data_IF_947830371904
#
_entry.id   IF_947830371904
#
_cell.length_a   1.000
_cell.length_b   1.000
_cell.length_c   1.000
_cell.angle_alpha   90.00
_cell.angle_beta   90.00
_cell.angle_gamma   90.00
#
_symmetry.space_group_name_H-M   'P 1'
#
loop_
_entity.id
_entity.type
_entity.pdbx_description
1 polymer ?
#
# COMPACT_ATOMS: atom_id res chain seq x y z
N UNK A 1 -7.70 -5.59 -21.45
CA UNK A 1 -8.80 -6.01 -23.23
C UNK A 1 -9.56 -5.50 -22.24
N UNK A 2 -10.42 -5.36 -23.33
CA UNK A 2 -11.89 -4.82 -23.02
C UNK A 2 -12.47 -5.90 -23.37
N UNK A 3 -13.06 -6.22 -21.96
CA UNK A 3 -14.11 -7.28 -22.04
C UNK A 3 -15.47 -7.24 -22.90
N UNK A 4 -15.33 -8.25 -24.08
CA UNK A 4 -16.31 -8.22 -24.84
C UNK A 4 -17.54 -9.31 -24.24
N UNK A 5 -18.86 -8.47 -24.36
CA UNK A 5 -19.81 -9.19 -24.02
C UNK A 5 -20.61 -9.33 -24.29
N UNK A 6 -20.52 -11.10 -24.56
CA UNK A 6 -21.68 -12.02 -24.90
C UNK A 6 -23.37 -11.98 -23.96
N UNK A 7 -24.25 -11.76 -25.43
CA UNK A 7 -25.32 -12.18 -24.70
C UNK A 7 -25.95 -13.08 -25.52
N UNK A 8 -26.73 -14.52 -24.71
CA UNK A 8 -27.09 -15.27 -25.20
C UNK A 8 -28.64 -15.08 -25.54
N UNK A 9 -29.77 -15.27 -25.89
CA UNK A 9 -31.22 -15.66 -25.91
C UNK A 9 -31.59 -16.96 -25.63
N UNK A 10 -31.78 -17.26 -24.40
CA UNK A 10 -31.79 -18.77 -24.28
C UNK A 10 -33.26 -19.14 -23.86
N UNK A 11 -34.04 -19.90 -24.28
CA UNK A 11 -35.21 -20.68 -23.54
C UNK A 11 -35.32 -21.36 -22.65
N UNK A 12 -35.76 -20.67 -21.08
CA UNK A 12 -35.91 -21.40 -20.13
C UNK A 12 -37.26 -21.17 -19.78
N UNK A 13 -37.03 -22.60 -18.73
CA UNK A 13 -39.01 -23.20 -17.75
C UNK A 13 -38.97 -22.18 -16.69
N UNK A 14 -39.69 -21.30 -16.85
CA UNK A 14 -39.79 -19.96 -15.72
C UNK A 14 -40.98 -20.23 -14.75
N UNK A 15 -41.23 -19.63 -13.75
CA UNK A 15 -42.30 -19.91 -12.90
C UNK A 15 -43.39 -19.37 -13.40
N UNK A 16 -44.69 -19.69 -13.57
CA UNK A 16 -45.72 -19.11 -14.29
C UNK A 16 -45.97 -18.43 -13.09
N UNK A 17 -46.32 -16.75 -13.50
CA UNK A 17 -47.21 -15.75 -12.03
C UNK A 17 -48.13 -15.54 -12.85
N UNK A 18 -49.46 -16.05 -11.85
CA UNK A 18 -50.85 -15.82 -11.64
C UNK A 18 -51.21 -14.11 -12.06
N UNK A 19 -51.54 -13.52 -13.25
CA UNK A 19 -52.21 -12.14 -13.17
C UNK A 19 -50.80 -11.18 -13.40
N UNK A 20 -49.96 -11.23 -14.28
CA UNK A 20 -48.80 -10.31 -14.85
C UNK A 20 -49.10 -9.58 -15.92
N UNK A 21 -50.10 -8.67 -16.29
CA UNK A 21 -50.60 -7.76 -17.02
C UNK A 21 -49.43 -6.64 -17.38
N UNK A 22 -49.07 -6.81 -18.45
CA UNK A 22 -47.94 -5.86 -19.59
C UNK A 22 -47.00 -5.21 -18.31
N UNK A 23 -45.24 -6.12 -18.64
CA UNK A 23 -44.39 -5.10 -18.84
C UNK A 23 -44.03 -4.23 -17.49
N UNK A 24 -43.74 -4.63 -16.30
CA UNK A 24 -42.59 -4.36 -15.35
C UNK A 24 -41.32 -4.74 -16.05
N UNK A 25 -40.88 -4.04 -16.56
CA UNK A 25 -39.03 -4.04 -17.11
C UNK A 25 -38.48 -4.25 -15.16
N UNK A 26 -37.43 -5.37 -15.54
CA UNK A 26 -36.54 -5.14 -14.35
C UNK A 26 -37.03 -6.77 -13.21
N UNK A 27 -37.88 -6.97 -13.39
CA UNK A 27 -37.98 -8.69 -12.15
C UNK A 27 -36.66 -9.53 -13.20
N UNK A 28 -35.72 -10.62 -12.23
CA UNK A 28 -35.29 -11.33 -13.13
C UNK A 28 -36.44 -12.73 -12.73
N UNK A 29 -36.74 -13.21 -14.31
CA UNK A 29 -37.16 -14.89 -14.12
C UNK A 29 -36.80 -15.69 -13.42
N UNK A 30 -37.44 -16.36 -12.33
CA UNK A 30 -37.38 -17.29 -11.57
C UNK A 30 -37.04 -18.68 -12.75
N UNK A 31 -36.45 -19.53 -12.24
CA UNK A 31 -36.75 -21.03 -12.32
C UNK A 31 -37.86 -22.06 -11.80
N UNK A 32 -38.43 -22.91 -12.76
CA UNK A 32 -39.57 -23.09 -12.02
C UNK A 32 -38.87 -24.57 -11.59
N UNK A 33 -39.31 -24.55 -10.05
CA UNK A 33 -39.70 -26.04 -9.80
C UNK A 33 -40.02 -27.29 -10.31
N UNK A 34 -39.26 -28.75 -10.02
CA UNK A 34 -39.65 -30.06 -10.58
C UNK A 34 -40.88 -30.06 -9.95
N UNK A 35 -42.64 -29.88 -10.68
CA UNK A 35 -43.93 -30.14 -10.45
C UNK A 35 -44.65 -28.49 -10.13
N UNK A 36 -43.73 -27.72 -10.78
CA UNK A 36 -44.85 -26.37 -10.45
C UNK A 36 -45.32 -26.43 -12.26
N UNK A 37 -45.83 -25.54 -12.57
CA UNK A 37 -46.57 -25.20 -13.49
C UNK A 37 -45.31 -23.87 -13.97
N UNK A 38 -44.66 -24.59 -15.22
CA UNK A 38 -43.42 -23.35 -15.88
C UNK A 38 -43.85 -22.62 -17.31
N UNK A 39 -43.91 -21.90 -17.48
CA UNK A 39 -43.70 -20.98 -19.00
C UNK A 39 -42.52 -21.09 -19.51
N UNK A 40 -42.66 -21.29 -20.84
CA UNK A 40 -40.98 -21.24 -21.53
C UNK A 40 -41.26 -19.73 -22.00
N UNK A 41 -39.54 -19.03 -21.91
CA UNK A 41 -39.59 -17.71 -21.77
C UNK A 41 -37.99 -17.98 -22.47
N UNK A 42 -38.13 -16.44 -23.39
CA UNK A 42 -36.59 -16.42 -24.48
C UNK A 42 -35.98 -15.33 -23.16
N UNK A 43 -34.75 -15.49 -22.35
CA UNK A 43 -34.21 -14.85 -21.80
C UNK A 43 -33.25 -14.85 -22.15
N UNK A 44 -32.64 -13.15 -22.16
CA UNK A 44 -30.77 -13.07 -22.51
C UNK A 44 -30.18 -13.14 -21.18
N UNK A 45 -29.30 -13.91 -21.39
CA UNK A 45 -28.49 -14.46 -20.30
C UNK A 45 -26.78 -14.00 -20.71
N UNK A 46 -25.94 -13.77 -20.01
CA UNK A 46 -24.37 -13.47 -20.03
C UNK A 46 -23.56 -14.92 -20.40
N UNK A 47 -22.84 -14.97 -21.14
CA UNK A 47 -22.21 -16.20 -21.64
C UNK A 47 -21.53 -16.65 -19.97
N UNK A 48 -21.44 -15.97 -19.47
CA UNK A 48 -20.68 -16.56 -18.05
C UNK A 48 -21.55 -16.96 -17.40
N UNK A 49 -22.78 -17.11 -17.28
CA UNK A 49 -23.92 -17.84 -16.63
C UNK A 49 -24.24 -19.21 -17.25
N UNK A 50 -23.51 -19.58 -18.50
CA UNK A 50 -23.68 -20.95 -19.33
C UNK A 50 -22.56 -21.95 -18.44
N UNK A 51 -23.20 -23.05 -17.88
CA UNK A 51 -21.91 -24.25 -16.94
C UNK A 51 -21.73 -25.04 -18.16
N UNK A 52 -22.52 -25.55 -19.08
CA UNK A 52 -21.97 -26.62 -19.89
C UNK A 52 -23.14 -26.42 -21.44
N UNK A 53 -22.27 -27.24 -22.48
CA UNK A 53 -23.25 -27.44 -23.40
C UNK A 53 -23.77 -28.85 -24.04
N UNK A 54 -24.51 -29.16 -24.78
CA UNK A 54 -24.86 -30.42 -24.73
C UNK A 54 -24.76 -30.40 -26.28
N UNK A 55 -24.26 -32.15 -26.37
CA UNK A 55 -24.04 -32.90 -28.09
C UNK A 55 -25.40 -32.51 -29.08
N UNK A 56 -26.73 -32.55 -28.07
CA UNK A 56 -28.19 -32.58 -28.83
C UNK A 56 -28.75 -31.39 -29.26
N UNK A 57 -29.10 -31.14 -30.28
CA UNK A 57 -29.31 -29.95 -31.22
C UNK A 57 -31.24 -30.49 -31.11
N UNK A 58 -31.99 -29.84 -30.72
CA UNK A 58 -32.87 -29.69 -30.42
C UNK A 58 -33.66 -28.43 -32.15
N UNK A 59 -34.83 -29.36 -32.85
CA UNK A 59 -35.14 -28.03 -33.44
C UNK A 59 -35.73 -26.98 -33.30
N UNK A 60 -35.29 -25.66 -33.79
CA UNK A 60 -36.70 -24.49 -33.41
C UNK A 60 -36.89 -24.12 -34.58
N UNK A 61 -38.51 -23.70 -34.08
CA UNK A 61 -38.73 -22.90 -35.31
C UNK A 61 -38.43 -21.45 -35.74
N UNK A 62 -38.56 -21.27 -36.96
CA UNK A 62 -37.96 -20.00 -37.17
C UNK A 62 -38.67 -18.69 -36.34
N UNK A 63 -39.67 -18.76 -36.19
CA UNK A 63 -40.65 -17.70 -34.90
C UNK A 63 -41.07 -18.68 -33.94
N UNK A 64 -40.60 -18.07 -32.84
CA UNK A 64 -40.82 -18.67 -31.53
C UNK A 64 -41.41 -17.40 -30.56
N UNK A 65 -41.69 -16.41 -31.07
CA UNK A 65 -42.66 -15.35 -30.39
C UNK A 65 -43.64 -15.73 -29.83
N UNK A 66 -44.58 -16.77 -30.62
CA UNK A 66 -45.72 -17.29 -29.86
C UNK A 66 -45.96 -18.11 -28.56
N UNK A 67 -46.61 -17.98 -27.55
CA UNK A 67 -46.27 -19.13 -26.66
C UNK A 67 -46.41 -20.55 -27.16
N UNK A 68 -47.44 -21.00 -28.37
CA UNK A 68 -47.30 -22.24 -28.54
C UNK A 68 -46.22 -22.77 -29.41
N UNK A 69 -45.42 -22.17 -29.66
CA UNK A 69 -44.41 -22.62 -30.71
C UNK A 69 -43.02 -22.89 -29.71
N UNK A 70 -43.11 -21.57 -28.46
CA UNK A 70 -42.15 -21.91 -27.28
C UNK A 70 -42.44 -23.17 -26.21
N UNK A 71 -43.67 -23.75 -26.16
CA UNK A 71 -44.29 -24.58 -25.33
C UNK A 71 -44.21 -25.95 -26.53
N UNK A 72 -43.91 -25.90 -27.68
CA UNK A 72 -43.61 -26.56 -28.34
C UNK A 72 -42.25 -27.64 -28.11
N UNK A 73 -40.84 -26.20 -28.62
CA UNK A 73 -39.88 -26.40 -27.84
C UNK A 73 -39.61 -26.64 -26.93
N UNK A 74 -39.98 -26.58 -25.67
CA UNK A 74 -40.34 -27.30 -24.36
C UNK A 74 -40.31 -28.34 -24.35
N UNK A 75 -41.72 -28.93 -24.95
CA UNK A 75 -41.72 -30.32 -25.01
C UNK A 75 -41.19 -31.08 -25.96
N UNK A 76 -40.35 -30.60 -26.74
CA UNK A 76 -39.40 -31.03 -27.29
C UNK A 76 -37.85 -31.56 -26.59
N UNK A 77 -37.36 -30.58 -25.66
CA UNK A 77 -36.62 -30.32 -24.70
C UNK A 77 -36.60 -31.75 -23.88
N UNK A 78 -38.80 -31.49 -23.32
CA UNK A 78 -38.43 -32.95 -21.71
C UNK A 78 -38.53 -34.02 -22.68
N UNK A 79 -39.08 -34.04 -23.82
CA UNK A 79 -38.89 -35.49 -24.44
C UNK A 79 -37.00 -35.82 -24.57
N UNK A 80 -36.35 -35.17 -24.37
CA UNK A 80 -34.68 -35.24 -24.85
C UNK A 80 -34.22 -35.77 -23.25
N UNK A 81 -34.88 -34.82 -22.82
CA UNK A 81 -34.38 -35.36 -21.21
C UNK A 81 -34.59 -36.41 -20.99
N UNK A 82 -36.19 -36.54 -20.92
CA UNK A 82 -36.68 -37.97 -20.32
C UNK A 82 -36.23 -39.76 -21.43
N UNK A 83 -35.64 -39.42 -22.57
CA UNK A 83 -35.06 -40.00 -23.14
C UNK A 83 -33.15 -40.63 -22.82
N UNK A 84 -32.78 -39.34 -21.73
CA UNK A 84 -31.27 -39.67 -21.10
C UNK A 84 -31.53 -39.41 -19.52
N UNK A 85 -32.21 -40.47 -18.62
CA UNK A 85 -32.23 -40.37 -17.56
C UNK A 85 -30.84 -40.00 -16.42
N UNK A 86 -30.14 -40.45 -17.25
CA UNK A 86 -28.86 -40.25 -16.99
C UNK A 86 -27.87 -38.90 -16.73
N UNK A 87 -28.66 -38.31 -17.92
CA UNK A 87 -28.19 -36.71 -18.11
C UNK A 87 -27.73 -37.08 -19.53
N UNK A 88 -28.23 -35.70 -20.41
CA UNK A 88 -28.09 -35.18 -21.50
C UNK A 88 -26.49 -35.42 -21.69
N UNK A 89 -25.72 -35.84 -23.11
CA UNK A 89 -24.58 -35.88 -23.57
C UNK A 89 -24.51 -34.81 -23.41
N UNK A 90 -22.87 -33.96 -22.67
CA UNK A 90 -22.08 -33.09 -22.94
C UNK A 90 -21.39 -32.86 -23.92
N UNK A 91 -20.56 -31.63 -24.23
CA UNK A 91 -19.73 -31.51 -25.53
C UNK A 91 -17.98 -31.73 -24.25
N UNK A 92 -17.38 -32.46 -24.70
CA UNK A 92 -15.95 -32.43 -24.43
C UNK A 92 -15.43 -31.13 -24.41
N UNK A 93 -14.74 -30.59 -23.42
CA UNK A 93 -14.08 -28.96 -23.45
C UNK A 93 -13.03 -29.46 -24.49
N UNK A 94 -12.24 -30.77 -24.55
CA UNK A 94 -10.83 -30.67 -25.32
C UNK A 94 -11.19 -31.47 -26.49
N UNK A 95 -11.98 -32.52 -26.71
CA UNK A 95 -12.47 -33.28 -27.64
C UNK A 95 -13.27 -32.61 -28.72
N UNK A 96 -14.27 -31.96 -28.53
CA UNK A 96 -15.75 -31.66 -29.00
C UNK A 96 -15.09 -30.17 -29.21
N UNK A 97 -15.00 -29.21 -28.48
CA UNK A 97 -14.54 -28.07 -28.16
C UNK A 97 -13.42 -27.36 -28.77
N UNK A 98 -12.80 -28.28 -29.06
CA UNK A 98 -10.67 -28.37 -29.19
C UNK A 98 -10.44 -26.96 -28.62
N UNK A 99 -10.64 -27.33 -27.54
CA UNK A 99 -9.91 -25.90 -26.05
C UNK A 99 -8.47 -26.68 -25.95
N UNK A 100 -7.08 -25.86 -26.33
CA UNK A 100 -5.72 -25.99 -26.46
C UNK A 100 -4.50 -25.55 -25.42
N UNK A 101 -5.38 -24.66 -24.74
CA UNK A 101 -4.60 -24.02 -23.95
C UNK A 101 -3.97 -24.85 -22.77
N UNK A 102 -2.59 -24.78 -22.49
CA UNK A 102 -2.39 -25.28 -21.68
C UNK A 102 -2.35 -25.43 -20.21
N UNK A 103 -2.83 -24.09 -20.06
CA UNK A 103 -3.23 -23.80 -18.37
C UNK A 103 -4.68 -24.58 -18.07
N UNK A 104 -5.77 -24.89 -18.98
CA UNK A 104 -7.19 -25.48 -19.11
C UNK A 104 -6.58 -26.85 -19.13
N UNK A 105 -5.71 -27.48 -19.99
CA UNK A 105 -5.63 -29.09 -20.09
C UNK A 105 -4.99 -29.42 -18.50
N UNK A 106 -4.02 -28.69 -17.85
CA UNK A 106 -3.55 -29.11 -16.47
C UNK A 106 -4.46 -29.23 -15.43
N UNK A 107 -5.40 -28.19 -15.85
CA UNK A 107 -6.70 -27.94 -14.79
C UNK A 107 -7.49 -29.41 -14.78
N UNK A 108 -7.37 -29.96 -16.30
CA UNK A 108 -8.14 -30.97 -16.25
C UNK A 108 -8.04 -32.32 -15.89
N UNK A 109 -6.62 -32.30 -16.26
CA UNK A 109 -5.72 -33.96 -15.36
C UNK A 109 -6.19 -33.67 -14.15
N UNK A 110 -5.45 -32.13 -13.46
CA UNK A 110 -5.96 -32.27 -11.66
C UNK A 110 -7.01 -32.20 -11.69
N UNK A 111 -8.62 -32.49 -12.39
CA UNK A 111 -10.06 -32.65 -11.94
C UNK A 111 -9.68 -34.03 -11.78
N UNK A 112 -9.86 -34.65 -12.40
CA UNK A 112 -9.44 -36.39 -13.23
C UNK A 112 -8.43 -36.90 -11.84
N UNK A 113 -7.40 -36.24 -11.45
CA UNK A 113 -6.52 -37.18 -10.16
C UNK A 113 -7.55 -36.47 -9.19
N UNK A 114 -7.72 -35.67 -8.64
CA UNK A 114 -8.95 -35.52 -7.45
C UNK A 114 -10.10 -36.40 -7.65
N UNK A 115 -10.84 -36.29 -8.84
CA UNK A 115 -12.16 -37.25 -8.91
C UNK A 115 -11.36 -38.91 -8.54
N UNK A 116 -10.23 -39.08 -9.03
CA UNK A 116 -10.33 -40.53 -9.15
C UNK A 116 -9.34 -40.42 -7.33
N UNK A 117 -9.02 -39.84 -6.89
CA UNK A 117 -8.52 -39.70 -5.31
C UNK A 117 -9.72 -39.98 -4.54
N UNK A 118 -10.69 -38.94 -5.06
CA UNK A 118 -12.21 -38.72 -4.35
C UNK A 118 -12.72 -40.11 -4.32
N UNK A 119 -12.97 -40.73 -4.98
CA UNK A 119 -13.40 -42.41 -5.38
C UNK A 119 -12.58 -43.12 -4.64
N UNK A 120 -11.21 -43.37 -4.44
CA UNK A 120 -10.59 -44.08 -3.55
C UNK A 120 -10.25 -43.97 -2.73
N UNK A 121 -10.89 -42.66 -1.81
CA UNK A 121 -11.28 -42.12 -0.45
C UNK A 121 -12.29 -42.90 0.07
N UNK A 122 -12.08 -43.81 1.16
CA UNK A 122 -12.50 -44.61 2.24
C UNK A 122 -14.15 -43.94 2.63
N UNK A 123 -14.38 -42.42 2.74
CA UNK A 123 -15.39 -41.92 3.19
C UNK A 123 -16.35 -41.70 2.51
N UNK A 124 -16.24 -42.02 1.09
CA UNK A 124 -17.25 -41.93 0.00
C UNK A 124 -18.33 -43.29 0.39
N UNK A 125 -17.61 -44.69 1.32
CA UNK A 125 -18.23 -45.54 1.55
C UNK A 125 -18.88 -45.80 2.97
N UNK A 126 -18.63 -44.66 3.61
CA UNK A 126 -19.28 -44.34 4.95
C UNK A 126 -20.74 -43.38 5.34
N UNK A 127 -21.19 -44.32 5.44
CA UNK A 127 -23.38 -44.21 5.56
C UNK A 127 -23.95 -42.75 6.36
N UNK A 128 -22.44 -42.30 7.38
CA UNK A 128 -22.91 -41.25 7.78
C UNK A 128 -21.96 -39.49 7.38
N UNK A 129 -21.46 -40.01 6.38
CA UNK A 129 -20.88 -39.07 5.75
C UNK A 129 -21.49 -37.28 5.70
N UNK A 130 -23.03 -37.52 5.37
CA UNK A 130 -23.24 -35.83 5.56
C UNK A 130 -22.96 -35.84 6.64
N UNK A 131 -23.44 -36.16 8.00
CA UNK A 131 -23.32 -36.00 9.29
C UNK A 131 -22.04 -35.39 9.55
N UNK A 132 -20.68 -36.30 9.69
CA UNK A 132 -19.63 -36.12 9.45
C UNK A 132 -18.79 -34.96 8.56
N UNK A 133 -19.04 -34.67 7.53
CA UNK A 133 -19.07 -33.27 7.11
C UNK A 133 -19.73 -32.05 7.77
N UNK A 134 -21.14 -32.33 7.84
CA UNK A 134 -21.40 -31.04 8.62
C UNK A 134 -21.19 -30.81 9.85
N UNK A 135 -20.17 -31.92 10.94
CA UNK A 135 -19.58 -31.76 12.37
C UNK A 135 -18.30 -30.53 11.14
N UNK A 136 -17.59 -31.51 10.43
CA UNK A 136 -16.32 -30.57 9.95
C UNK A 136 -16.41 -29.29 9.29
N UNK A 137 -17.67 -28.81 8.89
CA UNK A 137 -18.01 -27.69 8.53
C UNK A 137 -17.70 -26.71 9.57
N UNK A 138 -18.60 -27.19 10.90
CA UNK A 138 -18.98 -26.35 12.12
C UNK A 138 -17.37 -26.63 12.41
N UNK A 139 -16.78 -27.64 12.32
CA UNK A 139 -14.77 -27.26 13.12
C UNK A 139 -14.63 -26.41 12.31
N UNK A 140 -14.15 -26.64 10.80
CA UNK A 140 -14.21 -25.32 10.34
C UNK A 140 -14.19 -23.99 10.38
N UNK A 141 -15.57 -23.51 10.82
CA UNK A 141 -15.82 -22.59 10.77
C UNK A 141 -15.34 -21.86 12.37
N UNK A 142 -15.53 -23.06 13.15
CA UNK A 142 -14.55 -22.57 14.62
C UNK A 142 -13.40 -22.51 14.75
N UNK A 143 -12.40 -23.42 14.06
CA UNK A 143 -11.13 -23.17 13.72
C UNK A 143 -10.63 -21.59 13.32
N UNK A 144 -11.68 -20.98 12.42
CA UNK A 144 -10.92 -19.51 11.20
C UNK A 144 -11.53 -18.91 12.52
N UNK A 145 -12.77 -18.70 13.43
CA UNK A 145 -13.40 -17.91 14.45
C UNK A 145 -11.74 -17.94 15.56
N UNK A 146 -11.33 -19.04 15.91
CA UNK A 146 -10.28 -19.11 16.80
C UNK A 146 -9.18 -18.32 16.16
N UNK A 147 -8.50 -18.35 14.81
CA UNK A 147 -7.25 -18.16 14.67
C UNK A 147 -8.16 -16.56 14.21
N UNK A 148 -9.02 -15.92 13.54
CA UNK A 148 -9.08 -14.52 13.95
C UNK A 148 -9.19 -13.95 15.04
N UNK A 149 -9.39 -14.01 16.12
CA UNK A 149 -9.40 -14.01 17.47
C UNK A 149 -8.34 -13.75 18.17
N UNK A 150 -7.13 -15.27 17.75
CA UNK A 150 -6.51 -15.30 17.90
C UNK A 150 -5.28 -14.07 17.24
N UNK A 151 -5.28 -13.64 16.09
CA UNK A 151 -4.71 -12.32 15.41
C UNK A 151 -5.43 -11.14 16.38
N UNK A 152 -6.55 -11.11 16.37
CA UNK A 152 -7.20 -10.11 17.15
C UNK A 152 -6.56 -9.64 18.72
N UNK A 153 -6.12 -10.79 18.96
CA UNK A 153 -5.36 -10.54 21.15
C UNK A 153 -3.94 -10.21 20.28
N UNK A 154 -3.25 -10.81 19.49
CA UNK A 154 -1.83 -10.16 18.81
C UNK A 154 -1.95 -8.95 18.52
N UNK A 155 -3.03 -8.50 17.76
CA UNK A 155 -3.32 -6.59 17.56
C UNK A 155 -3.42 -5.86 19.11
N UNK A 156 -3.92 -6.34 20.09
CA UNK A 156 -4.09 -5.42 21.29
C UNK A 156 -3.10 -5.86 21.80
N UNK A 157 -1.53 -6.38 21.79
CA UNK A 157 -0.43 -6.39 22.35
C UNK A 157 0.00 -5.06 21.58
N UNK A 158 -0.24 -4.50 21.05
CA UNK A 158 -0.04 -3.00 20.46
C UNK A 158 0.47 -2.25 21.76
N UNK A 159 -0.13 -2.35 23.00
CA UNK A 159 0.40 -2.03 24.13
C UNK A 159 1.90 -2.40 24.50
N UNK A 160 2.30 -3.41 24.16
CA UNK A 160 3.26 -4.53 24.93
C UNK A 160 4.25 -3.93 23.91
N UNK A 161 4.19 -3.70 22.40
CA UNK A 161 4.88 -3.14 21.69
C UNK A 161 5.17 -1.66 21.89
N UNK A 162 4.18 -1.14 22.16
CA UNK A 162 4.58 0.65 22.39
C UNK A 162 5.65 0.44 23.69
N UNK A 163 5.37 0.16 24.53
CA UNK A 163 6.04 -0.38 26.21
C UNK A 163 7.67 -0.66 25.45
N UNK A 164 7.52 -1.31 24.73
CA UNK A 164 8.95 -1.69 24.14
C UNK A 164 9.62 -0.89 23.07
N UNK A 165 9.43 -0.35 22.21
CA UNK A 165 9.79 1.13 21.77
C UNK A 165 10.32 1.93 22.93
N UNK A 166 9.14 2.41 23.48
CA UNK A 166 9.87 3.26 24.68
C UNK A 166 10.67 3.56 25.38
N UNK A 167 10.95 1.89 25.92
CA UNK A 167 11.92 1.73 26.48
C UNK A 167 13.35 1.86 25.42
N UNK A 168 13.56 0.91 24.27
CA UNK A 168 14.10 1.29 23.22
C UNK A 168 14.50 3.08 23.25
N UNK A 169 13.46 3.78 23.00
CA UNK A 169 14.02 5.52 22.86
C UNK A 169 14.57 6.31 23.70
N UNK A 170 13.97 5.66 25.16
CA UNK A 170 14.98 5.81 26.83
C UNK A 170 16.46 5.69 26.69
N UNK A 171 16.71 4.24 25.55
CA UNK A 171 17.92 3.71 26.10
C UNK A 171 18.61 4.71 25.28
N UNK A 172 18.21 5.11 23.79
CA UNK A 172 19.10 5.80 23.07
C UNK A 172 19.06 7.58 23.37
N UNK A 173 18.23 8.40 24.79
CA UNK A 173 18.12 9.28 25.62
C UNK A 173 19.59 9.55 26.02
N UNK A 174 19.59 8.13 26.81
CA UNK A 174 20.44 7.82 27.73
C UNK A 174 21.94 8.15 27.31
N UNK A 175 22.08 7.25 26.47
CA UNK A 175 23.28 6.88 25.61
C UNK A 175 24.33 7.76 24.68
N UNK A 176 23.18 8.60 24.09
CA UNK A 176 23.05 9.83 23.49
C UNK A 176 23.47 11.23 24.33
N UNK A 177 23.35 11.34 26.22
CA UNK A 177 23.42 11.94 26.98
C UNK A 177 21.86 13.01 27.12
N UNK A 178 20.85 12.77 26.11
CA UNK A 178 20.16 13.64 26.47
C UNK A 178 18.77 13.50 27.62
N UNK A 179 19.35 12.48 28.22
CA UNK A 179 18.91 11.89 29.81
C UNK A 179 20.00 11.42 30.58
N UNK A 180 19.87 11.84 31.75
CA UNK A 180 20.13 10.52 32.80
C UNK A 180 19.73 9.57 33.23
N UNK A 181 20.71 8.49 33.72
CA UNK A 181 20.42 7.24 34.10
C UNK A 181 19.04 7.17 34.85
N UNK A 182 18.91 8.31 35.73
CA UNK A 182 17.35 8.46 36.79
C UNK A 182 16.44 9.16 35.46
N UNK A 183 16.82 8.92 34.21
CA UNK A 183 15.74 10.17 33.50
C UNK A 183 15.02 11.41 33.90
N UNK A 184 16.12 12.34 33.93
CA UNK A 184 16.37 13.72 34.02
C UNK A 184 16.80 13.94 33.11
N UNK A 185 16.25 15.24 32.21
CA UNK A 185 16.43 15.61 31.21
C UNK A 185 17.84 16.57 31.39
N UNK A 186 19.05 16.10 31.01
CA UNK A 186 20.42 16.65 30.84
C UNK A 186 20.37 17.92 29.67
N UNK A 187 21.07 18.64 29.77
CA UNK A 187 21.50 19.97 29.29
C UNK A 187 20.93 19.80 27.35
N UNK A 188 21.82 18.49 27.03
CA UNK A 188 21.86 18.08 25.39
C UNK A 188 19.94 17.70 25.28
N UNK A 189 19.42 17.03 26.55
CA UNK A 189 17.84 17.00 25.96
C UNK A 189 17.04 18.01 26.24
N UNK A 190 17.58 19.11 26.52
CA UNK A 190 17.21 20.90 26.74
C UNK A 190 17.07 21.59 25.35
N UNK A 191 18.18 21.16 25.00
CA UNK A 191 18.86 21.51 23.31
C UNK A 191 17.70 21.36 22.40
N UNK A 192 17.33 19.51 22.17
CA UNK A 192 16.72 18.85 21.71
C UNK A 192 15.67 19.59 21.57
N UNK A 193 15.03 19.80 22.75
CA UNK A 193 13.32 20.48 23.23
C UNK A 193 13.33 21.79 22.56
N UNK A 194 14.61 22.78 22.03
CA UNK A 194 13.96 23.58 21.34
C UNK A 194 14.04 23.47 19.56
N UNK A 195 14.09 22.49 19.34
CA UNK A 195 14.10 22.06 17.73
C UNK A 195 12.82 21.15 17.52
N UNK A 196 12.14 21.71 16.35
CA UNK A 196 11.04 21.33 15.60
C UNK A 196 10.90 21.05 14.14
N UNK A 197 11.78 21.41 13.79
CA UNK A 197 11.82 21.78 12.48
C UNK A 197 12.55 20.68 11.49
N UNK A 198 13.53 19.65 12.01
CA UNK A 198 13.92 18.65 11.75
C UNK A 198 14.50 17.46 13.11
N UNK A 199 15.19 16.58 12.34
CA UNK A 199 15.63 15.44 13.71
C UNK A 199 16.22 15.91 14.53
N UNK A 200 15.91 16.17 16.09
CA UNK A 200 16.08 16.78 17.20
C UNK A 200 17.44 16.63 17.59
N UNK A 201 17.25 15.05 17.90
CA UNK A 201 19.04 14.38 18.33
C UNK A 201 19.76 14.96 17.54
N UNK A 202 19.89 14.92 16.22
CA UNK A 202 20.57 14.98 15.13
C UNK A 202 20.96 16.51 15.41
N UNK A 203 20.78 17.42 15.89
CA UNK A 203 20.88 18.79 15.66
C UNK A 203 21.42 19.29 16.94
N UNK A 204 21.12 18.55 18.09
CA UNK A 204 21.76 18.42 19.34
C UNK A 204 22.93 17.61 19.10
N UNK A 205 23.34 16.65 18.43
CA UNK A 205 24.82 16.64 18.23
C UNK A 205 25.34 17.56 17.70
N UNK A 206 25.18 17.95 16.45
CA UNK A 206 25.54 19.03 15.79
C UNK A 206 26.04 20.38 16.69
N UNK A 207 25.28 20.89 17.39
CA UNK A 207 25.34 22.06 18.14
C UNK A 207 26.59 21.66 19.40
N UNK A 208 26.47 20.66 19.53
CA UNK A 208 27.44 20.64 20.72
C UNK A 208 28.95 19.69 20.19
N UNK A 209 28.52 19.62 19.27
CA UNK A 209 29.81 19.01 18.40
C UNK A 209 31.06 20.06 18.09
N UNK A 210 30.86 20.99 18.75
CA UNK A 210 31.76 22.33 18.10
C UNK A 210 32.24 22.75 16.60
N UNK A 211 31.30 21.85 15.89
CA UNK A 211 32.06 21.39 14.41
C UNK A 211 31.72 23.28 13.94
N UNK A 212 31.06 24.11 14.32
CA UNK A 212 30.06 24.62 13.52
C UNK A 212 30.55 26.15 14.09
N UNK A 213 31.90 26.37 14.81
CA UNK A 213 32.59 27.69 15.63
C UNK A 213 33.62 27.89 14.56
N UNK A 214 33.84 27.19 13.87
CA UNK A 214 35.15 27.37 12.81
C UNK A 214 34.24 27.96 11.25
N UNK A 215 33.03 27.84 11.27
CA UNK A 215 32.79 27.84 10.24
C UNK A 215 31.53 28.84 9.93
N UNK A 216 32.23 29.77 8.62
CA UNK A 216 31.49 30.74 8.15
C UNK A 216 30.07 31.53 8.44
N UNK A 217 28.97 31.74 8.77
CA UNK A 217 27.57 32.10 8.75
C UNK A 217 27.07 31.31 7.53
N UNK A 218 27.89 31.71 6.83
CA UNK A 218 27.55 31.05 5.00
C UNK A 218 27.07 29.46 5.07
N UNK A 219 28.45 29.27 5.41
CA UNK A 219 28.60 27.80 5.76
C UNK A 219 28.17 26.59 6.45
N UNK A 220 27.83 27.75 7.79
CA UNK A 220 26.74 27.28 8.78
C UNK A 220 25.43 27.19 7.91
N UNK A 221 24.53 27.92 7.13
CA UNK A 221 23.42 27.91 6.61
C UNK A 221 23.71 26.88 5.59
N UNK A 222 24.54 26.77 4.71
CA UNK A 222 24.56 25.93 3.77
C UNK A 222 24.67 24.17 3.82
N UNK A 223 25.34 24.05 4.98
CA UNK A 223 25.44 23.12 6.03
C UNK A 223 23.92 22.28 6.21
N UNK A 224 23.42 23.48 7.07
CA UNK A 224 21.74 22.66 7.61
C UNK A 224 20.94 22.60 6.51
N UNK A 225 20.99 22.89 5.28
CA UNK A 225 20.13 23.06 4.42
C UNK A 225 20.04 21.35 4.54
N UNK A 226 21.04 20.57 4.39
CA UNK A 226 20.77 18.86 4.04
C UNK A 226 19.88 18.33 5.13
N UNK A 227 19.56 19.18 6.18
CA UNK A 227 18.85 18.47 7.50
C UNK A 227 17.00 18.70 7.19
N UNK A 228 17.17 19.87 6.22
CA UNK A 228 15.54 19.87 5.88
C UNK A 228 15.08 19.79 4.81
N UNK A 229 16.22 19.58 3.72
CA UNK A 229 16.03 18.91 2.23
C UNK A 229 15.61 17.25 2.24
N UNK A 230 15.07 16.90 1.68
CA UNK A 230 14.02 15.46 1.95
C UNK A 230 13.60 15.25 0.10
N UNK A 231 13.81 15.61 -0.51
CA UNK A 231 13.34 15.36 -1.80
C UNK A 231 14.49 14.49 -2.98
N UNK A 232 13.81 13.41 -3.59
CA UNK A 232 14.73 12.78 -4.35
C UNK A 232 15.69 13.75 -5.81
N UNK A 233 16.38 13.90 -5.59
CA UNK A 233 16.96 14.53 -6.77
C UNK A 233 18.69 13.02 -7.31
N UNK A 234 18.12 13.82 -8.68
CA UNK A 234 19.14 13.04 -9.53
C UNK A 234 20.96 13.53 -9.95
N UNK A 235 20.30 14.33 -8.91
CA UNK A 235 21.79 15.27 -9.63
C UNK A 235 23.45 14.78 -8.15
N UNK A 236 24.19 14.41 -8.66
CA UNK A 236 25.84 14.60 -8.56
C UNK A 236 26.24 16.17 -7.96
N UNK A 237 26.07 16.28 -7.12
CA UNK A 237 26.63 18.08 -6.82
C UNK A 237 27.84 18.03 -6.12
N UNK A 238 28.36 19.01 -6.84
CA UNK A 238 30.00 18.86 -7.42
C UNK A 238 29.72 20.59 -6.11
N UNK A 239 29.86 19.72 -4.77
CA UNK A 239 30.58 20.45 -3.41
C UNK A 239 31.99 21.20 -3.81
N UNK A 240 31.84 22.40 -2.92
CA UNK A 240 33.35 23.42 -3.66
C UNK A 240 34.31 22.53 -2.41
N UNK A 241 34.98 22.73 -2.36
CA UNK A 241 36.23 21.78 -1.27
C UNK A 241 36.49 21.96 0.10
N UNK A 242 35.89 23.30 0.30
CA UNK A 242 35.61 23.83 1.61
C UNK A 242 34.15 23.78 2.46
N UNK A 243 33.20 23.08 1.33
CA UNK A 243 32.12 22.32 1.98
C UNK A 243 32.15 20.61 2.68
N UNK A 244 33.13 20.31 1.96
CA UNK A 244 33.39 18.83 2.05
C UNK A 244 33.65 18.44 3.18
N UNK A 245 35.09 19.16 4.11
CA UNK A 245 35.30 18.78 5.88
C UNK A 245 33.80 18.64 6.18
N UNK A 246 32.61 19.88 6.73
CA UNK A 246 31.65 20.05 7.65
C UNK A 246 30.76 19.03 7.13
N UNK A 247 30.65 18.96 5.84
CA UNK A 247 29.51 17.35 5.16
C UNK A 247 30.05 16.37 5.82
N UNK A 248 31.30 16.02 6.04
CA UNK A 248 31.86 14.84 6.49
C UNK A 248 31.03 14.83 7.87
N UNK A 249 32.06 15.49 8.70
CA UNK A 249 32.29 15.72 10.37
C UNK A 249 30.40 15.82 10.41
N UNK A 250 29.46 16.38 9.94
CA UNK A 250 27.81 16.36 10.18
C UNK A 250 27.21 14.76 9.77
N UNK A 251 28.12 14.16 8.49
CA UNK A 251 27.67 13.00 8.55
C UNK A 251 27.65 11.96 9.36
N UNK A 252 29.06 12.26 10.53
CA UNK A 252 29.82 11.28 11.32
C UNK A 252 28.75 11.88 13.07
N UNK A 253 28.07 12.74 12.99
CA UNK A 253 27.21 12.92 13.57
C UNK A 253 25.95 12.48 13.32
N UNK A 254 25.26 12.22 12.25
CA UNK A 254 24.09 11.43 12.35
C UNK A 254 24.31 9.83 12.22
N UNK A 255 25.45 9.79 11.61
CA UNK A 255 25.63 8.36 12.36
C UNK A 255 25.47 7.88 12.96
N UNK A 256 26.18 8.79 14.41
CA UNK A 256 26.43 8.29 15.48
C UNK A 256 24.91 8.24 16.39
N UNK A 257 24.03 9.29 15.90
CA UNK A 257 22.51 8.70 15.55
C UNK A 257 22.07 7.60 16.06
N UNK A 258 22.11 7.34 14.32
CA UNK A 258 21.81 6.15 14.12
C UNK A 258 21.82 5.11 14.90
N UNK A 259 23.15 4.81 14.56
CA UNK A 259 23.92 3.81 15.34
C UNK A 259 23.13 3.55 16.58
N UNK A 260 22.86 4.57 17.46
CA UNK A 260 22.61 4.52 19.12
C UNK A 260 21.24 4.28 18.72
N UNK A 261 20.31 4.31 17.68
CA UNK A 261 18.75 3.93 17.74
C UNK A 261 19.07 2.48 17.09
N UNK A 262 19.89 2.00 16.38
CA UNK A 262 20.11 0.86 15.72
C UNK A 262 20.44 -0.16 17.04
N UNK A 263 21.28 -0.15 17.99
CA UNK A 263 21.91 -0.61 19.48
C UNK A 263 20.97 -0.62 19.70
N UNK A 264 20.16 -0.14 20.13
CA UNK A 264 18.96 -0.02 21.23
C UNK A 264 17.68 -1.09 20.99
N UNK A 265 17.51 -1.35 19.33
CA UNK A 265 16.80 -2.20 18.91
C UNK A 265 15.46 -1.98 18.12
N UNK A 266 15.58 -0.20 17.72
CA UNK A 266 14.78 -0.26 17.27
C UNK A 266 14.58 -0.33 15.81
N UNK A 267 13.60 0.16 14.77
CA UNK A 267 13.67 -0.27 13.46
C UNK A 267 13.97 0.80 12.86
N UNK A 268 15.44 1.08 12.50
CA UNK A 268 16.46 1.48 11.89
C UNK A 268 17.02 0.72 10.85
N UNK A 269 17.17 1.56 9.17
CA UNK A 269 18.62 1.48 8.67
C UNK A 269 18.82 2.42 8.59
N UNK A 270 20.69 1.97 8.96
CA UNK A 270 21.82 3.33 9.27
C UNK A 270 22.09 3.97 7.85
N UNK A 271 21.91 3.34 7.00
CA UNK A 271 22.08 3.56 5.85
C UNK A 271 21.54 4.68 5.23
N UNK A 272 20.02 4.29 5.46
CA UNK A 272 18.80 4.49 4.72
C UNK A 272 18.41 5.94 5.38
N UNK A 273 18.86 5.97 6.95
CA UNK A 273 18.77 6.98 7.60
C UNK A 273 19.68 8.16 7.38
N UNK A 274 21.05 8.06 6.90
CA UNK A 274 22.04 8.67 6.70
C UNK A 274 21.81 8.95 5.71
N UNK A 275 21.21 8.52 4.25
CA UNK A 275 21.11 9.14 2.97
C UNK A 275 19.69 9.82 3.03
N UNK A 276 18.99 10.49 3.61
CA UNK A 276 17.82 11.20 4.27
C UNK A 276 18.44 12.53 3.89
N UNK A 277 19.71 12.54 4.48
CA UNK A 277 20.59 13.76 4.42
C UNK A 277 21.19 14.29 3.61
N UNK A 278 20.86 14.92 2.54
CA UNK A 278 21.29 15.36 0.81
C UNK A 278 21.77 16.29 1.12
N UNK A 279 22.77 16.36 0.35
CA UNK A 279 23.93 17.84 0.69
C UNK A 279 23.17 19.17 -1.06
N UNK A 280 22.32 18.71 -1.64
CA UNK A 280 21.73 18.91 -2.83
C UNK A 280 21.51 20.58 -2.83
N UNK A 281 20.94 21.03 -1.51
CA UNK A 281 20.74 22.00 -1.86
C UNK A 281 21.67 23.20 -1.00
N UNK A 282 22.82 22.26 -0.54
CA UNK A 282 24.44 23.00 -0.02
C UNK A 282 24.44 24.09 -1.14
N UNK A 283 24.88 24.27 -2.15
CA UNK A 283 25.49 24.42 -2.84
C UNK A 283 24.57 26.18 -3.37
N UNK A 284 23.35 25.44 -3.98
CA UNK A 284 22.18 26.56 -3.69
C UNK A 284 22.17 27.82 -2.54
N UNK A 285 21.80 26.87 -1.36
CA UNK A 285 21.66 28.18 -0.38
C UNK A 285 23.17 28.63 -0.13
N UNK A 286 24.32 28.36 -0.28
CA UNK A 286 25.22 29.33 -0.46
C UNK A 286 25.30 29.92 -0.96
N UNK A 287 24.87 29.99 -2.27
CA UNK A 287 25.16 31.09 -3.41
C UNK A 287 24.45 31.97 -2.69
N UNK A 288 23.00 31.93 -2.76
CA UNK A 288 21.59 32.38 -1.65
C UNK A 288 22.17 33.48 -0.59
N UNK A 289 22.77 33.04 0.13
CA UNK A 289 23.45 33.63 1.39
C UNK A 289 24.75 34.38 0.94
N UNK A 290 24.85 34.49 -0.07
CA UNK A 290 27.00 35.44 -0.76
C UNK A 290 25.96 36.30 -1.57
N UNK A 291 24.75 36.52 -1.57
CA UNK A 291 23.64 37.59 -2.40
C UNK A 291 23.74 37.20 -3.87
N UNK A 292 23.84 35.69 -4.71
CA UNK A 292 23.27 35.23 -5.70
C UNK A 292 21.43 36.14 -6.22
N UNK A 293 21.53 36.33 -7.08
CA UNK A 293 19.90 36.63 -7.49
C UNK A 293 19.52 34.87 -7.22
N UNK A 294 17.81 35.25 -7.40
CA UNK A 294 17.01 33.71 -7.61
C UNK A 294 17.55 33.39 -8.45
N UNK A 295 17.26 34.03 -9.85
CA UNK A 295 17.12 33.38 -11.02
C UNK A 295 18.48 32.77 -11.13
N UNK A 296 19.51 33.55 -11.01
CA UNK A 296 20.80 32.61 -11.45
C UNK A 296 20.77 31.18 -10.19
N UNK A 297 20.56 31.74 -8.59
CA UNK A 297 20.38 29.88 -8.12
C UNK A 297 19.58 29.01 -8.80
N UNK A 298 18.59 29.42 -9.39
CA UNK A 298 17.45 28.64 -10.01
C UNK A 298 18.16 27.86 -11.52
N UNK A 299 19.54 28.49 -11.55
CA UNK A 299 19.92 27.83 -12.88
C UNK A 299 21.03 27.01 -12.69
N UNK A 300 21.50 26.94 -11.44
CA UNK A 300 22.48 25.83 -10.88
C UNK A 300 22.03 24.41 -10.65
N UNK A 301 20.62 23.88 -10.73
CA UNK A 301 19.39 22.85 -9.99
C UNK A 301 18.63 22.55 -10.94
N UNK A 302 18.35 21.28 -11.21
CA UNK A 302 16.87 21.05 -11.82
C UNK A 302 16.34 20.88 -10.63
N UNK A 303 15.73 21.30 -9.67
CA UNK A 303 15.16 21.60 -8.50
C UNK A 303 14.51 22.27 -8.66
N UNK A 304 12.99 21.77 -8.74
CA UNK A 304 11.70 23.01 -8.91
C UNK A 304 11.88 24.50 -8.13
N UNK A 305 11.64 25.53 -8.47
CA UNK A 305 11.60 26.87 -7.64
C UNK A 305 10.97 27.02 -6.38
N UNK A 306 9.52 26.19 -6.62
CA UNK A 306 8.89 26.01 -5.23
C UNK A 306 9.45 25.19 -4.33
N UNK A 307 10.04 23.81 -4.52
CA UNK A 307 11.16 23.58 -3.37
C UNK A 307 12.12 24.25 -2.89
N UNK A 308 12.63 25.18 -3.50
CA UNK A 308 13.61 25.58 -3.02
C UNK A 308 13.53 26.73 -2.28
N UNK A 309 12.22 27.15 -2.56
CA UNK A 309 11.81 28.65 -1.42
C UNK A 309 10.78 27.51 -0.40
N UNK A 310 10.34 26.51 -0.10
CA UNK A 310 10.22 26.50 0.41
C UNK A 310 11.02 25.35 1.56
N UNK A 311 12.14 25.08 1.04
CA UNK A 311 13.29 24.64 1.74
C UNK A 311 13.87 25.82 2.52
N UNK A 312 14.41 26.83 2.11
CA UNK A 312 15.14 28.10 2.38
C UNK A 312 13.79 28.85 3.52
N UNK A 313 12.80 28.85 3.29
CA UNK A 313 11.87 28.83 4.18
C UNK A 313 11.76 28.33 5.73
N UNK A 314 11.98 27.14 5.60
CA UNK A 314 11.98 25.98 6.45
C UNK A 314 13.75 26.01 7.23
N UNK A 315 14.33 26.02 6.25
CA UNK A 315 15.58 26.41 6.82
C UNK A 315 16.24 27.61 8.25
N UNK A 316 15.49 28.86 7.54
CA UNK A 316 15.07 30.08 8.50
C UNK A 316 14.35 29.84 9.74
N UNK A 317 13.29 29.06 10.00
CA UNK A 317 12.69 28.50 11.30
C UNK A 317 13.44 27.32 12.04
N UNK A 318 14.58 26.94 11.13
CA UNK A 318 15.51 25.57 11.89
C UNK A 318 16.86 26.63 12.37
N UNK A 319 17.26 27.39 11.69
CA UNK A 319 17.89 28.35 12.16
C UNK A 319 17.86 29.76 13.28
N UNK A 320 16.64 29.87 13.34
CA UNK A 320 16.24 30.65 15.06
C UNK A 320 15.67 29.54 15.92
N UNK A 321 15.56 28.61 15.85
CA UNK A 321 15.32 27.11 16.93
C UNK A 321 16.20 26.74 17.29
N UNK A 322 18.00 27.18 16.51
CA UNK A 322 19.37 27.01 16.54
C UNK A 322 19.78 28.17 17.38
N UNK A 323 19.11 29.19 17.55
CA UNK A 323 19.73 30.35 17.95
C UNK A 323 19.13 30.26 18.85
N UNK A 324 18.15 29.91 19.49
CA UNK A 324 17.13 29.72 20.98
C UNK A 324 18.50 28.61 21.70
N UNK A 325 18.56 27.80 20.75
CA UNK A 325 19.28 26.38 21.24
C UNK A 325 21.01 26.69 21.82
N UNK A 326 21.48 27.77 21.13
CA UNK A 326 22.68 28.37 21.21
C UNK A 326 22.33 29.00 22.63
N UNK A 327 21.69 29.99 23.02
CA UNK A 327 21.57 30.87 23.82
C UNK A 327 21.36 30.15 25.35
N UNK A 328 20.29 28.83 24.98
CA UNK A 328 19.98 27.98 26.04
C UNK A 328 21.45 27.32 26.55
N UNK A 329 22.63 27.08 25.94
CA UNK A 329 23.98 26.76 25.84
C UNK A 329 24.73 27.68 26.50
N UNK A 330 24.95 29.10 26.43
CA UNK A 330 25.18 30.40 26.47
C UNK A 330 26.22 30.20 25.80
N UNK A 331 26.00 29.80 24.10
CA UNK A 331 27.05 30.16 22.96
C UNK A 331 26.78 31.00 22.64
N UNK A 332 27.26 32.49 23.13
CA UNK A 332 27.26 34.10 22.32
C UNK A 332 27.18 33.84 20.96
N UNK A 333 28.11 33.24 20.73
CA UNK A 333 29.36 33.28 19.32
C UNK A 333 28.30 32.88 18.63
N UNK A 334 27.64 31.60 18.54
CA UNK A 334 26.92 30.65 17.59
C UNK A 334 25.67 31.15 17.84
N UNK A 335 25.06 31.65 18.77
CA UNK A 335 23.83 32.74 18.29
C UNK A 335 23.71 33.83 17.25
N UNK A 336 25.35 34.65 17.69
CA UNK A 336 24.89 36.07 16.69
C UNK A 336 25.73 35.14 15.25
N UNK A 337 26.27 33.95 14.98
CA UNK A 337 26.23 33.44 13.84
C UNK A 337 24.97 32.70 13.08
N UNK A 338 23.84 32.08 13.95
CA UNK A 338 22.76 31.90 13.48
C UNK A 338 22.00 33.00 13.09
N UNK A 339 21.78 34.01 13.84
CA UNK A 339 21.15 35.43 13.61
C UNK A 339 21.44 36.21 12.28
N UNK A 340 22.85 35.88 12.11
CA UNK A 340 23.81 36.41 10.76
C UNK A 340 23.30 35.53 9.78
N UNK A 341 23.30 34.99 9.67
CA UNK A 341 22.87 33.85 8.83
C UNK A 341 21.10 34.03 8.24
N UNK A 342 20.24 33.84 9.74
CA UNK A 342 19.06 34.29 9.26
C UNK A 342 19.07 35.83 8.95
N UNK A 343 19.41 37.23 8.83
CA UNK A 343 20.50 38.33 8.39
C UNK A 343 19.93 37.75 6.59
N UNK A 344 21.39 37.19 6.37
CA UNK A 344 21.75 36.52 4.54
C UNK A 344 20.60 36.07 4.07
N UNK A 345 19.78 35.31 4.79
CA UNK A 345 18.92 34.32 3.88
C UNK A 345 17.94 34.85 3.82
N UNK A 346 17.41 35.73 4.55
CA UNK A 346 16.01 36.89 4.09
C UNK A 346 16.14 37.44 3.54
N UNK A 347 15.70 37.60 2.18
CA UNK A 347 15.73 38.61 1.02
C UNK A 347 15.16 38.62 0.02
N UNK A 348 14.64 39.45 -0.63
CA UNK A 348 13.62 39.33 -1.71
C UNK A 348 12.91 38.02 -2.10
N UNK A 349 12.53 38.02 -3.38
CA UNK A 349 11.09 37.11 -3.28
C UNK A 349 10.45 35.77 -3.18
N UNK A 350 11.95 35.50 -2.25
CA UNK A 350 11.64 34.17 -1.52
C UNK A 350 11.03 34.75 -0.24
N UNK A 351 10.52 35.68 0.46
CA UNK A 351 10.06 36.28 1.54
C UNK A 351 8.97 37.36 1.69
N UNK A 352 8.55 37.40 0.60
CA UNK A 352 7.72 38.60 -0.43
C UNK A 352 6.37 38.33 0.06
#
# INVERSE_FOLDING_TARGET
GTDTLYILDVLLACKTRPGARKRKAMEVPLPAEKGQQAEMMVIPVELKCVTAFSAVRVYVPKDIRSPENRSSVGKAIREVVKRFPDGVPLLDPVEDLKIKDKSFLRLVRRIESLESRLKAHKITETPDLDVQYDLYEKWLALDKRIKTKSAEISDCMEDAKLRSTLKGMTRVLRRLGHATADNVVALKGRVACEISSCDELVVAEIILSNMLNDLSAEQVVALLSCLIFRERTDDHVKLKEELNKPLRQMRECIKKVATAIDDARLPIDVDDFVDQFKPSMMDIVFAWVKGAKFVDICKLTDIFEGTIIRCIRRLEELLRQMASAAKLIGNSDLEEKFQKGIKKLKRDIIFA
#
